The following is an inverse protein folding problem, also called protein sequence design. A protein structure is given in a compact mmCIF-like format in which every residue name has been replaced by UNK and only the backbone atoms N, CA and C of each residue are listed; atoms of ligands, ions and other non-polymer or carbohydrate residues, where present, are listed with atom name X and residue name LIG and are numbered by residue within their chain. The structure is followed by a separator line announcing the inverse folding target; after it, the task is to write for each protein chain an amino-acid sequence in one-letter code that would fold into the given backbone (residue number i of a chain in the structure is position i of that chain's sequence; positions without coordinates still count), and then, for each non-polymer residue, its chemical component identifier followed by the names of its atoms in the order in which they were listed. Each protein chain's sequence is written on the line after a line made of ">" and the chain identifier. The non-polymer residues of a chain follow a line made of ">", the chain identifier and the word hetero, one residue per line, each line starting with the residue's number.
data_IF_365174328358
#
_entry.id   IF_365174328358
#
_cell.length_a   1.000
_cell.length_b   1.000
_cell.length_c   1.000
_cell.angle_alpha   90.00
_cell.angle_beta   90.00
_cell.angle_gamma   90.00
#
_symmetry.space_group_name_H-M   'P 1'
#
loop_
_entity.id
_entity.type
_entity.pdbx_description
1 polymer ?
#
# COMPACT_ATOMS: atom_id res chain seq x y z
N UNK A 1 -28.09 1.78 5.49
CA UNK A 1 -28.80 1.31 4.44
C UNK A 1 -29.99 2.02 3.68
N UNK A 2 -30.09 1.62 2.36
CA UNK A 2 -30.87 3.09 1.52
C UNK A 2 -31.87 3.16 1.92
N UNK A 3 -32.52 2.04 2.51
CA UNK A 3 -34.19 2.60 2.80
C UNK A 3 -34.53 2.91 4.33
N UNK A 4 -33.49 3.95 5.12
CA UNK A 4 -33.64 4.47 5.83
C UNK A 4 -34.23 5.80 4.95
N UNK A 5 -35.03 6.52 6.18
CA UNK A 5 -35.82 7.96 5.96
C UNK A 5 -34.17 8.87 6.08
N UNK A 6 -34.53 10.56 5.76
CA UNK A 6 -33.94 11.48 5.85
C UNK A 6 -33.24 11.94 7.01
N UNK A 7 -34.39 11.79 8.15
CA UNK A 7 -33.85 11.80 9.68
C UNK A 7 -32.86 10.61 9.89
N UNK A 8 -33.37 9.62 10.28
CA UNK A 8 -32.78 8.45 10.71
C UNK A 8 -31.22 8.01 9.57
N UNK A 9 -31.10 8.98 8.27
CA UNK A 9 -29.85 8.24 7.60
C UNK A 9 -29.16 10.05 7.83
N UNK A 10 -29.67 11.05 8.18
CA UNK A 10 -28.78 11.92 8.54
C UNK A 10 -27.95 12.10 9.92
N UNK A 11 -28.92 10.76 10.75
CA UNK A 11 -28.43 10.71 12.12
C UNK A 11 -27.12 9.72 11.99
N UNK A 12 -27.05 8.75 11.69
CA UNK A 12 -26.18 8.01 10.98
C UNK A 12 -24.79 8.15 10.39
N UNK A 13 -25.14 9.21 9.10
CA UNK A 13 -24.62 10.03 8.64
C UNK A 13 -23.05 10.62 9.62
N UNK A 14 -23.62 11.49 10.45
CA UNK A 14 -23.22 12.23 11.26
C UNK A 14 -22.36 11.37 12.52
N UNK A 15 -23.21 10.32 13.10
CA UNK A 15 -22.45 9.14 14.08
C UNK A 15 -21.27 8.82 13.26
N UNK A 16 -21.74 8.35 12.12
CA UNK A 16 -20.10 7.79 11.63
C UNK A 16 -19.05 8.71 11.24
N UNK A 17 -19.42 10.09 10.18
CA UNK A 17 -18.60 10.87 10.61
C UNK A 17 -17.77 11.13 11.23
N UNK A 18 -18.09 11.57 12.58
CA UNK A 18 -17.58 11.91 13.88
C UNK A 18 -16.91 10.79 14.73
N UNK A 19 -17.05 9.75 14.11
CA UNK A 19 -16.16 8.17 14.69
C UNK A 19 -15.50 8.02 13.75
N UNK A 20 -15.30 8.36 12.77
CA UNK A 20 -14.03 8.21 11.85
C UNK A 20 -13.30 9.45 12.21
N UNK A 21 -13.76 10.61 11.70
CA UNK A 21 -12.98 11.60 11.91
C UNK A 21 -12.04 11.88 13.42
N UNK A 22 -12.31 11.72 14.77
CA UNK A 22 -11.95 11.50 15.74
C UNK A 22 -10.83 10.45 15.79
N UNK A 23 -10.45 9.52 15.14
CA UNK A 23 -9.59 8.26 14.44
C UNK A 23 -8.50 8.68 13.89
N UNK A 24 -8.67 9.63 13.07
CA UNK A 24 -7.19 10.36 11.90
C UNK A 24 -5.82 10.57 12.82
N UNK A 25 -5.88 10.54 14.00
CA UNK A 25 -4.48 10.51 14.64
C UNK A 25 -3.97 9.09 14.85
N UNK A 26 -4.73 8.29 14.72
CA UNK A 26 -4.64 6.80 15.36
C UNK A 26 -3.65 6.49 13.99
N UNK A 27 -3.84 6.68 12.68
CA UNK A 27 -2.99 6.54 11.43
C UNK A 27 -2.34 7.64 10.54
N UNK A 28 -1.97 8.85 12.20
CA UNK A 28 -0.69 9.61 11.58
C UNK A 28 -1.23 10.73 10.88
N UNK A 29 -3.06 10.73 10.44
CA UNK A 29 -3.54 11.85 9.66
C UNK A 29 -3.44 13.37 10.38
N UNK A 30 -2.91 14.41 9.94
CA UNK A 30 -2.94 15.58 10.43
C UNK A 30 -2.61 16.43 9.36
N UNK A 31 -2.46 17.76 9.81
CA UNK A 31 -2.21 19.09 8.98
C UNK A 31 -0.67 19.16 8.20
N UNK A 32 0.12 18.38 9.31
CA UNK A 32 1.62 17.78 8.81
C UNK A 32 1.77 17.47 8.04
N UNK A 33 0.97 15.94 7.72
CA UNK A 33 1.30 14.88 7.30
C UNK A 33 0.04 14.52 5.84
N UNK A 34 -0.54 15.39 5.49
CA UNK A 34 -1.67 15.84 5.05
C UNK A 34 -1.05 15.68 3.65
N UNK A 35 -0.24 17.06 3.29
CA UNK A 35 0.39 17.41 2.04
C UNK A 35 1.64 16.07 1.43
N UNK A 36 2.08 15.54 2.28
CA UNK A 36 3.38 14.30 2.18
C UNK A 36 2.24 12.95 1.45
N UNK A 37 1.06 12.89 2.46
CA UNK A 37 0.07 11.42 1.99
C UNK A 37 -0.41 11.91 0.48
N UNK A 38 -1.17 12.88 0.08
CA UNK A 38 -1.14 13.10 -0.79
C UNK A 38 -0.50 13.07 -2.09
N UNK A 39 1.10 13.60 -2.18
CA UNK A 39 2.12 13.82 -3.02
C UNK A 39 2.28 12.35 -3.04
N UNK A 40 2.49 11.31 -2.15
CA UNK A 40 2.67 9.96 -2.13
C UNK A 40 1.49 9.45 -2.80
N UNK A 41 0.22 9.69 -2.76
CA UNK A 41 -0.93 9.00 -3.11
C UNK A 41 -0.82 9.43 -5.02
N UNK A 42 -0.36 10.78 -5.62
CA UNK A 42 -0.29 11.02 -6.49
C UNK A 42 0.97 10.41 -7.24
N UNK A 43 2.06 10.33 -6.92
CA UNK A 43 3.28 9.82 -7.30
C UNK A 43 2.65 7.87 -7.16
N UNK A 44 2.26 7.31 -6.17
CA UNK A 44 1.88 6.53 -6.89
C UNK A 44 0.74 5.96 -7.58
N UNK A 45 -0.27 6.79 -8.17
CA UNK A 45 -0.91 6.96 -9.17
C UNK A 45 -0.20 6.96 -10.56
N UNK A 46 0.56 7.74 -10.53
CA UNK A 46 1.81 7.80 -12.03
C UNK A 46 2.41 6.47 -12.22
N UNK A 47 3.09 5.86 -11.12
CA UNK A 47 3.74 4.94 -11.14
C UNK A 47 2.70 3.47 -11.33
N UNK A 48 1.74 3.78 -10.89
CA UNK A 48 1.18 2.52 -11.07
C UNK A 48 0.32 2.56 -12.54
N UNK A 49 -0.03 3.67 -13.43
CA UNK A 49 -0.57 3.94 -14.65
C UNK A 49 0.94 3.72 -15.70
N UNK A 50 2.09 4.31 -15.02
CA UNK A 50 3.03 3.21 -15.87
C UNK A 50 3.08 1.78 -15.64
N UNK A 51 3.30 1.50 -14.85
CA UNK A 51 3.11 -0.20 -14.84
C UNK A 51 1.69 -0.73 -16.01
N UNK A 52 0.33 -0.29 -15.25
CA UNK A 52 -0.88 -1.07 -16.17
C UNK A 52 -1.13 -0.05 -18.21
N UNK A 53 0.46 0.64 -18.38
CA UNK A 53 0.36 1.18 -19.81
C UNK A 53 1.20 -0.17 -20.67
N UNK A 54 1.42 -1.29 -19.50
CA UNK A 54 2.65 -2.17 -20.29
C UNK A 54 1.52 -3.64 -20.22
N UNK A 55 0.76 -3.71 -19.01
CA UNK A 55 0.20 -5.03 -18.89
C UNK A 55 -1.10 -4.46 -18.29
N UNK A 56 -2.21 -5.84 -18.19
CA UNK A 56 -3.76 -5.74 -17.68
C UNK A 56 -3.29 -5.70 -15.79
N UNK A 57 -2.86 -6.18 -15.32
CA UNK A 57 -2.15 -6.41 -13.45
C UNK A 57 -0.71 -5.97 -14.00
N UNK A 58 -0.46 -6.30 -12.14
CA UNK A 58 0.96 -5.48 -11.43
C UNK A 58 1.95 -6.63 -12.45
N UNK A 59 1.64 -8.08 -12.26
CA UNK A 59 2.53 -8.96 -12.66
C UNK A 59 2.40 -9.79 -14.35
N UNK A 60 1.04 -8.79 -15.13
CA UNK A 60 1.05 -9.44 -16.40
C UNK A 60 -0.33 -9.37 -17.18
N UNK A 61 -0.85 -10.41 -17.95
CA UNK A 61 -2.29 -10.70 -17.94
C UNK A 61 -3.36 -11.53 -16.87
N UNK A 62 -2.64 -11.71 -15.65
CA UNK A 62 -3.84 -12.14 -15.24
C UNK A 62 -3.60 -11.29 -13.67
N UNK A 63 -4.55 -11.79 -12.71
CA UNK A 63 -4.71 -11.34 -11.04
C UNK A 63 -4.03 -11.72 -10.22
N UNK A 64 -3.56 -11.16 -9.54
CA UNK A 64 -2.11 -11.80 -8.32
C UNK A 64 -2.92 -11.06 -7.02
N UNK A 65 -2.40 -11.54 -6.06
CA UNK A 65 -2.91 -11.10 -4.69
C UNK A 65 -2.31 -9.48 -4.42
N UNK A 66 -1.50 -9.15 -5.04
CA UNK A 66 -1.18 -7.71 -4.99
C UNK A 66 -1.87 -6.88 -5.78
N UNK A 67 -2.61 -7.40 -6.90
CA UNK A 67 -3.62 -6.81 -7.61
C UNK A 67 -5.05 -6.62 -6.42
N UNK A 68 -5.36 -7.43 -5.67
CA UNK A 68 -6.80 -7.60 -4.87
C UNK A 68 -6.05 -6.50 -3.58
N UNK A 69 -4.74 -6.78 -3.01
CA UNK A 69 -4.64 -5.99 -2.05
C UNK A 69 -4.50 -4.11 -2.53
N UNK A 70 -3.99 -3.64 -3.29
CA UNK A 70 -4.19 -2.47 -3.85
C UNK A 70 -5.69 -2.24 -4.50
N UNK A 71 -6.38 -3.06 -4.73
CA UNK A 71 -7.84 -2.91 -5.21
C UNK A 71 -8.43 -2.41 -3.87
N UNK A 72 -8.09 -3.35 -3.20
CA UNK A 72 -9.17 -3.00 -1.87
C UNK A 72 -8.76 -1.84 -1.31
N UNK A 73 -7.42 -1.14 -1.16
CA UNK A 73 -8.07 0.20 -0.79
C UNK A 73 -7.74 1.05 -1.50
N UNK A 74 -7.87 0.97 -3.24
CA UNK A 74 -8.16 2.16 -4.29
C UNK A 74 -9.43 2.05 -4.40
N UNK A 75 -10.59 1.11 -4.10
CA UNK A 75 -11.95 1.01 -3.95
C UNK A 75 -12.53 2.19 -2.96
N UNK A 76 -11.88 2.57 -2.03
CA UNK A 76 -12.48 3.12 -1.39
C UNK A 76 -11.87 4.62 -1.57
N UNK A 77 -10.76 4.91 -2.15
CA UNK A 77 -10.27 6.11 -2.21
C UNK A 77 -10.70 6.94 -3.74
N UNK A 78 -10.95 5.56 -4.69
CA UNK A 78 -12.03 6.36 -6.09
C UNK A 78 -12.95 5.99 -6.54
N UNK A 79 -13.32 5.34 -5.69
CA UNK A 79 -14.93 4.41 -5.36
C UNK A 79 -15.67 5.14 -4.56
N UNK A 80 -15.21 5.90 -3.10
CA UNK A 80 -15.97 6.80 -2.52
C UNK A 80 -15.59 7.52 -2.35
N UNK A 81 -14.05 8.39 -1.73
CA UNK A 81 -14.18 9.63 -1.59
C UNK A 81 -13.90 10.78 -2.48
N UNK A 82 -14.36 12.04 -2.70
CA UNK A 82 -14.45 12.49 -3.99
C UNK A 82 -13.18 13.28 -4.10
N UNK A 83 -12.33 13.83 -2.93
CA UNK A 83 -11.24 14.31 -2.95
C UNK A 83 -10.37 13.32 -4.10
N UNK A 84 -9.73 12.12 -3.16
CA UNK A 84 -8.49 11.38 -3.77
C UNK A 84 -9.17 10.59 -5.18
N UNK A 85 -10.18 10.55 -5.75
CA UNK A 85 -11.12 10.46 -7.25
C UNK A 85 -10.97 11.20 -7.58
N UNK A 86 -10.91 12.60 -7.05
CA UNK A 86 -10.66 13.54 -8.47
C UNK A 86 -9.51 14.10 -8.71
N UNK A 87 -8.27 13.50 -7.83
CA UNK A 87 -6.51 13.34 -8.12
C UNK A 87 -6.85 12.40 -9.26
N UNK A 88 -7.30 11.02 -8.51
CA UNK A 88 -7.11 9.90 -9.60
C UNK A 88 -7.82 10.03 -10.91
N UNK A 89 -9.10 10.48 -11.14
CA UNK A 89 -9.55 10.93 -12.32
C UNK A 89 -8.25 11.70 -13.32
N UNK A 90 -7.59 12.81 -12.40
CA UNK A 90 -7.07 14.19 -13.66
C UNK A 90 -5.55 13.29 -13.68
N UNK A 91 -4.96 12.27 -12.82
CA UNK A 91 -3.67 11.69 -12.90
C UNK A 91 -3.58 10.94 -13.75
N UNK A 92 -4.69 9.54 -13.35
CA UNK A 92 -4.43 8.12 -13.87
C UNK A 92 -5.62 7.66 -14.43
N UNK A 93 -5.77 8.07 -15.54
CA UNK A 93 -7.23 7.05 -15.97
C UNK A 93 -7.04 5.93 -16.59
N UNK A 94 -5.89 5.12 -16.43
CA UNK A 94 -5.42 3.77 -16.57
C UNK A 94 -5.79 3.06 -15.25
N UNK A 95 -5.42 3.73 -14.04
CA UNK A 95 -5.89 3.24 -12.60
C UNK A 95 -7.25 2.87 -12.25
N UNK A 96 -8.26 4.53 -13.00
CA UNK A 96 -9.67 4.34 -12.95
C UNK A 96 -10.15 3.11 -13.42
N UNK A 97 -9.74 3.31 -15.06
CA UNK A 97 -10.16 2.16 -15.33
C UNK A 97 -9.89 0.61 -15.35
N UNK A 98 -8.70 0.42 -14.87
CA UNK A 98 -8.27 -1.15 -13.78
C UNK A 98 -9.05 -1.25 -12.79
N UNK A 99 -9.62 -0.20 -11.78
CA UNK A 99 -10.59 -0.61 -10.80
C UNK A 99 -11.65 -0.88 -11.08
N UNK A 100 -12.28 -0.39 -12.23
CA UNK A 100 -13.73 -0.57 -12.68
C UNK A 100 -13.66 -2.12 -13.63
N UNK A 101 -12.53 -2.71 -13.78
CA UNK A 101 -12.06 -4.42 -14.35
C UNK A 101 -12.06 -4.94 -13.19
N UNK A 102 -11.22 -4.54 -12.12
CA UNK A 102 -11.05 -5.30 -10.84
C UNK A 102 -12.48 -5.75 -9.69
N UNK A 103 -13.75 -5.22 -10.30
CA UNK A 103 -14.46 -4.94 -9.52
C UNK A 103 -15.69 -6.06 -10.68
N UNK A 104 -15.20 -6.51 -12.06
CA UNK A 104 -15.58 -7.60 -12.68
C UNK A 104 -14.36 -7.83 -13.38
N UNK A 105 -13.77 -9.46 -12.98
CA UNK A 105 -13.51 -10.08 -13.63
C UNK A 105 -14.09 -11.39 -14.06
N UNK A 106 -15.43 -11.25 -14.10
CA UNK A 106 -15.42 -12.05 -14.94
C UNK A 106 -15.49 -12.50 -16.56
N UNK A 107 -15.18 -13.66 -17.01
CA UNK A 107 -14.61 -14.49 -17.91
C UNK A 107 -12.99 -14.02 -18.48
N UNK A 108 -12.57 -13.93 -17.38
CA UNK A 108 -10.79 -14.10 -17.27
C UNK A 108 -10.94 -15.49 -17.57
N UNK A 109 -9.96 -16.30 -18.11
CA UNK A 109 -9.42 -17.72 -17.92
C UNK A 109 -7.91 -17.49 -17.26
N UNK A 110 -7.47 -17.44 -16.81
CA UNK A 110 -5.88 -16.93 -16.39
C UNK A 110 -5.44 -18.32 -16.52
N UNK A 111 -4.23 -18.11 -17.32
CA UNK A 111 -2.88 -19.30 -17.41
C UNK A 111 -1.70 -18.93 -17.11
N UNK A 112 -0.77 -20.21 -17.02
CA UNK A 112 0.52 -19.64 -16.06
C UNK A 112 1.70 -18.95 -17.23
N UNK A 113 1.50 -18.70 -18.26
CA UNK A 113 2.17 -18.26 -19.10
C UNK A 113 1.94 -16.39 -19.07
N UNK A 114 0.90 -16.29 -18.48
CA UNK A 114 0.18 -14.80 -18.26
C UNK A 114 1.24 -14.20 -17.58
N UNK A 115 2.10 -14.89 -16.74
CA UNK A 115 2.97 -14.29 -15.59
C UNK A 115 3.84 -13.29 -16.44
N UNK A 116 4.36 -12.73 -15.77
CA UNK A 116 5.91 -11.67 -16.07
C UNK A 116 6.81 -12.49 -15.76
N UNK A 117 7.50 -12.24 -16.78
CA UNK A 117 9.07 -13.41 -16.17
C UNK A 117 9.99 -12.16 -15.30
N UNK A 118 10.41 -12.75 -13.83
CA UNK A 118 11.06 -11.61 -13.21
C UNK A 118 12.20 -10.47 -13.85
N UNK A 119 12.82 -10.58 -15.15
CA UNK A 119 13.32 -9.69 -15.30
C UNK A 119 12.32 -8.43 -15.94
N UNK A 120 11.29 -8.48 -16.40
CA UNK A 120 10.49 -7.49 -16.68
C UNK A 120 9.41 -6.88 -15.48
N UNK A 121 9.41 -7.90 -14.78
CA UNK A 121 8.45 -7.59 -13.47
C UNK A 121 9.23 -6.23 -12.24
N UNK A 122 10.73 -7.00 -12.57
CA UNK A 122 11.60 -5.93 -11.43
C UNK A 122 11.92 -4.66 -12.33
N UNK A 123 11.96 -4.92 -13.47
CA UNK A 123 11.75 -3.49 -14.04
C UNK A 123 10.65 -2.53 -14.02
N UNK A 124 9.57 -2.90 -14.29
CA UNK A 124 8.10 -2.11 -14.60
C UNK A 124 7.84 -2.01 -12.72
N UNK A 125 8.26 -2.68 -11.83
CA UNK A 125 7.68 -2.44 -10.20
C UNK A 125 8.42 -1.97 -9.74
N UNK A 126 9.75 -1.12 -10.42
CA UNK A 126 11.02 -0.89 -9.75
C UNK A 126 10.81 0.59 -8.86
N UNK A 127 9.93 1.80 -9.71
CA UNK A 127 9.36 3.02 -9.17
C UNK A 127 8.16 3.11 -8.03
N UNK A 128 7.13 1.81 -8.07
CA UNK A 128 6.68 1.53 -7.27
C UNK A 128 7.49 1.03 -5.91
N UNK A 129 8.22 0.35 -5.81
CA UNK A 129 9.00 -0.04 -4.50
C UNK A 129 9.51 1.06 -4.49
N UNK A 130 10.41 1.93 -5.38
CA UNK A 130 11.04 3.38 -4.72
C UNK A 130 10.18 4.05 -3.80
N UNK A 131 8.65 3.74 -4.47
CA UNK A 131 7.96 4.76 -3.62
C UNK A 131 7.49 3.87 -1.85
N UNK A 132 7.57 2.43 -2.04
CA UNK A 132 7.33 1.54 -0.81
C UNK A 132 8.39 2.04 0.13
N UNK A 133 9.95 2.07 -0.16
CA UNK A 133 11.34 2.45 0.41
C UNK A 133 11.31 3.65 0.64
N UNK A 134 10.93 4.63 0.06
CA UNK A 134 10.59 5.90 0.58
C UNK A 134 9.77 6.02 1.61
N UNK A 135 8.35 5.91 1.74
CA UNK A 135 7.08 6.27 2.45
C UNK A 135 6.93 5.18 3.56
N UNK A 136 6.66 4.02 3.68
CA UNK A 136 5.90 2.75 3.87
C UNK A 136 6.99 1.80 4.51
N UNK A 137 8.00 1.90 4.40
CA UNK A 137 9.49 1.41 4.81
C UNK A 137 9.87 1.69 6.42
N UNK A 138 9.83 3.36 6.64
CA UNK A 138 10.09 3.87 7.58
C UNK A 138 9.42 3.77 8.56
N UNK A 139 7.63 3.89 8.30
CA UNK A 139 7.03 3.83 8.77
C UNK A 139 6.79 2.37 9.59
N UNK A 140 6.75 0.86 8.83
CA UNK A 140 6.81 -0.19 9.42
C UNK A 140 7.82 -0.42 10.04
N UNK A 141 9.19 -0.43 9.80
CA UNK A 141 9.86 -0.29 10.66
C UNK A 141 10.18 -0.12 12.28
N UNK A 142 9.67 1.59 12.08
CA UNK A 142 9.55 2.15 13.28
C UNK A 142 7.88 2.03 14.17
N UNK A 143 7.48 1.27 13.54
CA UNK A 143 6.00 0.65 14.34
C UNK A 143 6.76 -0.31 14.60
N UNK A 144 7.45 -1.41 13.87
CA UNK A 144 7.95 -2.89 14.22
C UNK A 144 8.64 -2.59 16.13
N UNK A 145 9.47 -1.91 15.51
CA UNK A 145 10.47 -1.09 16.81
C UNK A 145 9.58 -0.93 18.08
N UNK A 146 8.38 -0.11 17.54
CA UNK A 146 7.84 0.52 19.04
C UNK A 146 6.95 -0.73 19.48
N UNK A 147 6.52 -1.42 18.71
CA UNK A 147 5.81 -2.71 19.50
C UNK A 147 6.32 -3.81 19.92
N UNK A 148 7.78 -3.96 19.07
CA UNK A 148 8.44 -4.65 20.20
C UNK A 148 8.91 -3.83 21.27
N UNK A 149 9.19 -2.64 21.93
CA UNK A 149 9.46 -1.92 22.83
C UNK A 149 7.85 -1.69 23.91
N UNK A 150 7.01 -1.94 23.41
CA UNK A 150 5.81 -2.32 24.29
C UNK A 150 5.05 -0.28 24.00
N UNK A 151 5.78 0.45 22.85
CA UNK A 151 5.33 1.65 23.03
C UNK A 151 4.12 1.86 22.65
N UNK A 152 2.94 3.07 22.86
CA UNK A 152 1.95 3.18 22.16
C UNK A 152 1.99 3.79 21.06
N UNK A 153 2.97 4.43 20.91
CA UNK A 153 2.85 5.39 19.70
C UNK A 153 4.62 5.37 19.33
N UNK A 154 4.76 6.01 17.66
CA UNK A 154 6.06 5.88 17.99
C UNK A 154 6.11 7.09 16.77
N UNK A 155 7.07 7.30 16.37
CA UNK A 155 7.66 9.04 15.58
C UNK A 155 9.14 8.87 14.73
N UNK A 156 8.79 8.86 13.71
CA UNK A 156 9.99 8.93 12.35
C UNK A 156 9.73 10.29 11.50
N UNK A 157 10.12 9.83 10.51
CA UNK A 157 10.91 11.33 9.35
C UNK A 157 10.41 10.34 8.02
N UNK A 158 9.37 10.70 7.26
CA UNK A 158 9.08 10.34 6.25
C UNK A 158 8.42 11.40 5.45
N UNK A 159 9.22 11.02 4.10
CA UNK A 159 9.22 12.12 2.83
C UNK A 159 9.36 13.50 3.26
N UNK A 160 10.46 14.05 4.26
CA UNK A 160 11.27 15.41 4.97
C UNK A 160 9.97 15.63 6.08
N UNK A 161 8.80 15.12 6.42
CA UNK A 161 7.81 14.93 7.52
C UNK A 161 7.99 14.38 8.68
N UNK A 162 8.07 14.92 10.08
CA UNK A 162 7.71 14.44 11.09
C UNK A 162 6.61 14.02 11.35
N UNK A 163 6.77 11.96 11.06
CA UNK A 163 5.52 11.68 11.07
C UNK A 163 5.45 10.77 12.72
N UNK A 164 4.27 11.17 13.40
CA UNK A 164 3.68 10.34 14.74
C UNK A 164 2.08 9.77 13.96
N UNK A 165 2.63 8.19 15.02
CA UNK A 165 1.00 7.52 14.60
C UNK A 165 1.38 6.58 15.79
N UNK A 166 0.40 5.79 15.97
CA UNK A 166 -0.07 4.76 17.28
C UNK A 166 0.63 3.63 16.71
N UNK A 167 1.25 2.89 17.51
CA UNK A 167 1.70 1.02 17.09
C UNK A 167 0.65 0.59 16.91
N UNK A 168 0.77 -0.47 15.87
CA UNK A 168 -0.18 -1.40 14.89
C UNK A 168 0.17 -2.55 15.31
N UNK A 169 -0.01 -3.16 16.47
CA UNK A 169 0.65 -4.76 16.07
C UNK A 169 0.56 -5.87 14.87
N UNK A 170 -0.63 -5.55 14.25
CA UNK A 170 -0.98 -6.14 13.46
C UNK A 170 0.18 -5.65 11.65
N UNK A 171 0.67 -4.69 11.90
CA UNK A 171 1.38 -4.03 10.60
C UNK A 171 2.78 -4.84 11.15
N UNK A 172 3.07 -4.83 12.06
CA UNK A 172 4.37 -5.78 12.67
C UNK A 172 4.58 -7.02 12.50
N UNK A 173 3.46 -7.58 12.41
CA UNK A 173 2.90 -8.84 11.89
C UNK A 173 3.38 -9.27 10.41
N UNK A 174 2.76 -8.16 9.61
CA UNK A 174 2.71 -8.32 8.26
C UNK A 174 4.88 -8.64 8.16
N UNK A 175 5.20 -7.60 8.82
CA UNK A 175 6.66 -7.70 8.29
C UNK A 175 7.42 -9.04 8.54
N UNK A 176 6.95 -9.22 9.72
CA UNK A 176 7.11 -10.94 10.05
C UNK A 176 7.18 -11.69 8.95
N UNK A 177 5.77 -11.52 8.09
CA UNK A 177 5.16 -12.38 7.07
C UNK A 177 6.13 -12.19 5.93
N UNK A 178 6.73 -10.94 5.72
CA UNK A 178 7.49 -10.29 4.52
C UNK A 178 8.71 -11.29 4.67
N UNK A 179 9.18 -11.55 5.58
CA UNK A 179 10.43 -11.81 6.40
C UNK A 179 10.58 -13.60 6.25
N UNK A 180 9.15 -14.28 6.32
CA UNK A 180 9.11 -15.49 6.66
C UNK A 180 9.14 -15.78 5.06
N UNK A 181 8.03 -15.14 4.66
CA UNK A 181 8.20 -15.44 2.68
C UNK A 181 9.59 -15.91 2.29
N UNK A 182 9.99 -14.65 2.76
CA UNK A 182 11.66 -14.65 2.08
C UNK A 182 12.45 -15.53 2.25
N UNK A 183 12.55 -15.90 3.59
CA UNK A 183 13.50 -17.28 4.04
C UNK A 183 12.79 -18.70 3.38
N UNK A 184 11.40 -18.87 3.06
CA UNK A 184 11.14 -19.56 2.28
C UNK A 184 11.28 -19.95 0.92
N UNK A 185 12.29 -19.06 0.14
CA UNK A 185 12.57 -18.88 -1.19
C UNK A 185 14.42 -19.80 -0.99
N UNK A 186 14.44 -20.43 -1.92
CA UNK A 186 16.19 -20.91 -2.35
C UNK A 186 16.79 -19.70 -2.31
N UNK A 187 18.19 -20.01 -2.47
CA UNK A 187 19.06 -19.18 -2.09
C UNK A 187 19.38 -18.22 -3.08
N UNK A 188 18.91 -18.79 -4.73
CA UNK A 188 19.39 -17.73 -5.91
C UNK A 188 18.12 -16.83 -6.06
N UNK A 189 17.04 -17.33 -5.74
CA UNK A 189 15.70 -16.57 -5.14
C UNK A 189 15.97 -15.35 -4.53
N UNK A 190 16.86 -15.71 -3.50
CA UNK A 190 16.49 -14.78 -2.43
C UNK A 190 17.79 -13.90 -2.98
N UNK A 191 18.99 -14.20 -3.41
CA UNK A 191 19.91 -13.42 -4.05
C UNK A 191 19.69 -12.44 -4.79
N UNK A 192 18.45 -12.79 -5.76
CA UNK A 192 18.16 -12.36 -6.83
C UNK A 192 16.94 -10.66 -6.02
N UNK A 193 16.41 -11.20 -5.56
CA UNK A 193 15.28 -10.67 -4.78
C UNK A 193 15.84 -9.47 -3.89
N UNK A 194 17.00 -9.91 -3.21
CA UNK A 194 17.94 -8.86 -2.70
C UNK A 194 18.49 -7.36 -3.30
N UNK A 195 19.11 -8.16 -4.52
CA UNK A 195 19.30 -7.32 -5.45
C UNK A 195 18.06 -6.30 -5.67
N UNK A 196 17.19 -6.68 -6.03
CA UNK A 196 16.12 -5.85 -6.03
C UNK A 196 16.05 -4.99 -5.21
N UNK A 197 15.93 -5.38 -4.08
CA UNK A 197 15.18 -4.64 -2.89
C UNK A 197 16.39 -3.43 -2.50
N UNK A 198 17.46 -3.61 -2.38
CA UNK A 198 18.67 -2.80 -2.41
C UNK A 198 18.20 -2.00 -3.60
N UNK A 199 18.53 -2.16 -4.79
CA UNK A 199 18.03 -1.33 -5.83
C UNK A 199 16.91 -0.42 -5.51
N UNK A 200 16.51 -0.64 -4.78
CA UNK A 200 14.69 0.32 -4.86
C UNK A 200 14.51 0.82 -3.69
N UNK A 201 15.69 0.62 -2.53
CA UNK A 201 15.58 1.19 -1.26
C UNK A 201 14.84 0.33 -0.17
N UNK A 202 14.08 -1.08 -0.53
CA UNK A 202 13.78 -1.73 0.26
C UNK A 202 14.39 -2.50 1.18
N UNK A 203 15.69 -2.71 0.97
CA UNK A 203 16.39 -4.11 1.71
C UNK A 203 16.42 -3.91 3.08
N UNK A 204 15.91 -3.32 3.91
CA UNK A 204 15.50 -2.92 5.31
C UNK A 204 14.46 -3.77 5.35
N UNK A 205 13.60 -4.54 4.36
CA UNK A 205 12.14 -4.78 4.92
C UNK A 205 12.71 -6.54 5.17
N UNK A 206 14.15 -7.03 4.84
CA UNK A 206 14.48 -7.99 5.08
C UNK A 206 15.23 -7.78 6.50
N UNK A 207 14.68 -8.43 7.60
CA UNK A 207 15.50 -8.76 9.03
C UNK A 207 16.89 -9.28 9.00
N UNK A 208 17.98 -8.73 9.44
CA UNK A 208 19.12 -9.95 9.46
C UNK A 208 18.75 -10.25 11.09
N UNK A 209 19.09 -11.33 11.31
CA UNK A 209 18.71 -11.87 12.81
C UNK A 209 19.56 -11.78 14.13
N UNK A 210 20.35 -10.19 14.09
CA UNK A 210 20.88 -9.87 15.17
C UNK A 210 20.52 -8.25 15.62
N UNK A 211 19.04 -8.02 15.24
CA UNK A 211 19.21 -6.58 15.96
C UNK A 211 17.88 -6.61 16.83
N UNK A 212 17.29 -7.50 17.35
CA UNK A 212 16.85 -7.31 18.89
C UNK A 212 17.20 -8.61 19.42
N UNK A 213 18.10 -8.77 20.26
CA UNK A 213 18.36 -9.46 21.34
C UNK A 213 17.05 -9.26 22.49
N UNK A 214 16.27 -9.60 22.59
CA UNK A 214 15.09 -9.79 23.93
C UNK A 214 16.24 -9.56 25.04
#
# INVERSE_FOLDING_TARGET
>A
DVSLDDESHKAFKQGIAELQISRLWVVGSNEITAPIIESSYKRFLQQLEGCLSKNAFLFGSRPSSADYAIFGQLSALIGFDPTSRTIAHETSPRVVAWQDRMEDMSGIDPAEDDWLTYEVAQKDLADIFQEVGKVYLPALLANAKAIAAEEKTWTTQIDGAQWEQRSFPYQAKCLQWINDEFNALNEDDQNQIMVFLMKTGCDDLIIKEQRWKY
#
